data_IF_281488994247
#
_entry.id   IF_281488994247
#
_cell.length_a   1.000
_cell.length_b   1.000
_cell.length_c   1.000
_cell.angle_alpha   90.00
_cell.angle_beta   90.00
_cell.angle_gamma   90.00
#
_symmetry.space_group_name_H-M   'P 1'
#
loop_
_entity.id
_entity.type
_entity.pdbx_description
1 polymer ?
#
# COMPACT_ATOMS: atom_id res chain seq x y z
N UNK A 1 19.07 -10.24 4.48
CA UNK A 1 17.95 -10.80 4.13
C UNK A 1 18.09 -10.94 2.59
N UNK A 2 18.71 -12.04 1.72
CA UNK A 2 19.18 -12.18 -0.15
C UNK A 2 17.96 -13.01 -0.16
N UNK A 3 17.43 -13.63 0.35
CA UNK A 3 16.41 -14.83 -0.51
C UNK A 3 15.02 -14.04 -1.20
N UNK A 4 14.67 -13.06 -0.62
CA UNK A 4 13.78 -12.14 -1.60
C UNK A 4 13.22 -11.55 -2.25
N UNK A 5 14.33 -11.03 -2.68
CA UNK A 5 14.97 -10.15 -3.60
C UNK A 5 13.97 -10.41 -5.19
N UNK A 6 14.24 -12.01 -5.89
CA UNK A 6 13.94 -12.14 -6.69
C UNK A 6 12.19 -12.35 -6.93
N UNK A 7 11.30 -12.68 -5.35
CA UNK A 7 10.36 -12.57 -5.28
C UNK A 7 9.61 -11.04 -5.64
N UNK A 8 9.95 -10.30 -5.20
CA UNK A 8 9.27 -8.66 -4.96
C UNK A 8 9.45 -8.23 -6.87
N UNK A 9 10.53 -8.75 -7.37
CA UNK A 9 10.97 -8.22 -8.53
C UNK A 9 9.73 -9.02 -10.02
N UNK A 10 9.60 -10.00 -9.12
CA UNK A 10 8.37 -11.07 -9.96
C UNK A 10 7.07 -10.75 -10.07
N UNK A 11 7.02 -10.08 -8.81
CA UNK A 11 5.46 -9.64 -8.16
C UNK A 11 5.45 -8.40 -8.72
N UNK A 12 6.54 -7.29 -9.48
CA UNK A 12 6.48 -5.83 -10.08
C UNK A 12 6.76 -7.00 -11.37
N UNK A 13 6.87 -7.40 -12.21
CA UNK A 13 6.77 -7.91 -13.35
C UNK A 13 5.39 -8.42 -13.92
N UNK A 14 4.77 -9.75 -12.69
CA UNK A 14 4.08 -9.97 -12.88
C UNK A 14 2.17 -8.75 -12.89
N UNK A 15 2.68 -7.63 -11.83
CA UNK A 15 1.77 -6.98 -12.14
C UNK A 15 1.76 -5.53 -12.99
N UNK A 16 3.25 -5.26 -13.91
CA UNK A 16 3.23 -4.88 -15.16
C UNK A 16 2.42 -5.69 -16.44
N UNK A 17 3.18 -6.86 -16.56
CA UNK A 17 2.16 -8.31 -17.70
C UNK A 17 0.85 -7.94 -17.33
N UNK A 18 0.26 -7.87 -16.31
CA UNK A 18 -1.21 -8.36 -15.53
C UNK A 18 -2.26 -6.71 -16.37
N UNK A 19 -1.23 -5.41 -16.00
CA UNK A 19 -1.86 -4.13 -16.44
C UNK A 19 -2.13 -3.76 -17.94
N UNK A 20 -1.14 -4.69 -18.74
CA UNK A 20 -0.63 -4.47 -20.15
C UNK A 20 -1.62 -5.65 -20.96
N UNK A 21 -2.24 -6.64 -20.39
CA UNK A 21 -3.30 -7.51 -20.97
C UNK A 21 -4.66 -6.98 -20.76
N UNK A 22 -4.76 -6.19 -19.42
CA UNK A 22 -6.05 -5.40 -18.95
C UNK A 22 -6.44 -4.25 -20.26
N UNK A 23 -5.28 -3.55 -20.35
CA UNK A 23 -5.49 -2.43 -21.52
C UNK A 23 -5.69 -3.09 -23.13
N UNK A 24 -4.99 -4.01 -23.39
CA UNK A 24 -5.42 -5.23 -24.68
C UNK A 24 -6.94 -5.19 -24.80
N UNK A 25 -7.47 -5.85 -23.96
CA UNK A 25 -8.66 -6.60 -23.86
C UNK A 25 -9.32 -5.40 -23.70
N UNK A 26 -9.08 -3.85 -23.32
CA UNK A 26 -10.43 -3.27 -23.45
C UNK A 26 -10.19 -2.25 -24.25
N UNK A 27 -9.06 -2.13 -24.90
CA UNK A 27 -8.83 -2.03 -26.53
C UNK A 27 -9.51 -2.74 -27.52
N UNK A 28 -9.55 -3.75 -27.22
CA UNK A 28 -10.80 -4.61 -28.02
C UNK A 28 -11.98 -4.78 -27.91
N UNK A 29 -12.66 -4.28 -27.26
CA UNK A 29 -13.63 -4.13 -26.99
C UNK A 29 -14.30 -5.19 -26.10
N UNK A 30 -13.10 -6.18 -25.44
CA UNK A 30 -13.86 -7.23 -24.58
C UNK A 30 -14.30 -6.76 -23.19
N UNK A 31 -13.98 -5.85 -22.84
CA UNK A 31 -13.97 -4.99 -21.32
C UNK A 31 -15.05 -4.33 -21.61
N UNK A 32 -16.21 -4.15 -20.46
CA UNK A 32 -16.69 -3.01 -20.07
C UNK A 32 -16.07 -1.83 -19.33
N UNK A 33 -16.52 -0.57 -19.81
CA UNK A 33 -15.36 0.73 -19.10
C UNK A 33 -14.90 0.20 -17.14
N UNK A 34 -16.18 0.08 -16.62
CA UNK A 34 -16.11 -0.18 -15.13
C UNK A 34 -15.53 -1.73 -15.05
N UNK A 35 -15.45 -2.72 -15.55
CA UNK A 35 -14.52 -3.79 -14.95
C UNK A 35 -13.15 -3.24 -15.91
N UNK A 36 -12.82 -2.87 -16.75
CA UNK A 36 -11.40 -2.22 -17.02
C UNK A 36 -10.92 -1.27 -16.17
N UNK A 37 -12.07 -0.50 -15.89
CA UNK A 37 -10.91 0.23 -14.57
C UNK A 37 -10.98 0.16 -13.21
N UNK A 38 -11.65 -1.31 -12.74
CA UNK A 38 -11.50 -1.77 -11.39
C UNK A 38 -10.32 -2.99 -11.58
N UNK A 39 -10.25 -3.63 -12.72
CA UNK A 39 -9.26 -4.70 -12.48
C UNK A 39 -7.41 -4.39 -13.26
N UNK A 40 -7.70 -3.11 -13.77
CA UNK A 40 -6.59 -2.40 -14.17
C UNK A 40 -6.52 -1.51 -12.79
N UNK A 41 -6.95 -1.02 -12.16
CA UNK A 41 -6.51 -0.51 -10.84
C UNK A 41 -6.20 -1.43 -9.95
N UNK A 42 -6.35 -2.84 -9.62
CA UNK A 42 -5.96 -4.06 -9.15
C UNK A 42 -4.69 -4.31 -9.77
N UNK A 43 -4.53 -4.30 -10.55
CA UNK A 43 -2.92 -4.86 -11.84
C UNK A 43 -2.21 -3.54 -11.46
N UNK A 44 -2.46 -2.30 -11.35
CA UNK A 44 -1.53 -1.59 -10.80
C UNK A 44 -0.92 -1.67 -9.15
N UNK A 45 -2.18 -1.70 -8.47
CA UNK A 45 -1.51 -2.16 -6.93
C UNK A 45 -0.16 -2.98 -6.92
N UNK A 46 -0.78 -4.52 -7.38
CA UNK A 46 0.08 -5.06 -7.32
C UNK A 46 1.35 -4.84 -7.78
N UNK A 47 1.62 -4.22 -8.92
CA UNK A 47 2.26 -3.47 -9.76
C UNK A 47 3.72 -2.80 -8.67
N UNK A 48 2.92 -1.10 -8.16
CA UNK A 48 3.55 -0.36 -7.15
C UNK A 48 4.07 -0.65 -5.91
N UNK A 49 3.00 -1.72 -5.41
CA UNK A 49 3.42 -2.99 -4.16
C UNK A 49 4.94 -3.19 -4.22
N UNK A 50 4.59 -4.38 -5.40
CA UNK A 50 6.27 -4.73 -5.97
C UNK A 50 7.31 -3.52 -6.08
N UNK A 51 7.41 -2.65 -6.65
CA UNK A 51 8.46 -1.76 -7.19
C UNK A 51 9.08 -1.22 -5.47
N UNK A 52 7.78 -0.94 -4.70
CA UNK A 52 8.02 -0.03 -3.43
C UNK A 52 9.03 -0.97 -2.97
N UNK A 53 8.62 -2.45 -2.45
CA UNK A 53 9.79 -3.56 -1.79
C UNK A 53 11.19 -3.54 -2.67
N UNK A 54 10.54 -3.57 -3.96
CA UNK A 54 12.02 -3.72 -4.74
C UNK A 54 13.02 -2.48 -4.07
N UNK A 55 12.87 -1.04 -4.15
CA UNK A 55 13.27 -0.18 -3.86
C UNK A 55 13.73 -0.25 -2.34
N UNK A 56 12.89 -0.50 -1.68
CA UNK A 56 13.17 -0.26 -0.14
C UNK A 56 13.84 -1.86 0.13
N UNK A 57 14.32 -2.54 -0.43
CA UNK A 57 15.95 -3.64 -0.57
C UNK A 57 16.97 -3.13 -0.70
N UNK A 58 16.48 -2.55 -1.82
CA UNK A 58 18.21 -1.86 -2.69
C UNK A 58 18.57 -1.10 -1.64
N UNK A 59 17.56 0.29 -0.69
CA UNK A 59 18.06 0.77 -0.18
C UNK A 59 18.61 0.03 1.31
N UNK A 60 17.81 -0.62 1.88
CA UNK A 60 18.62 -1.31 3.07
C UNK A 60 20.10 -1.88 2.83
N UNK A 61 20.13 -2.23 1.42
CA UNK A 61 21.92 -2.98 0.99
C UNK A 61 22.35 -2.21 1.23
N UNK A 62 22.61 -0.53 1.43
CA UNK A 62 23.34 0.29 1.76
C UNK A 62 24.07 0.58 3.14
N UNK A 63 23.20 0.22 3.65
CA UNK A 63 23.26 0.83 5.32
C UNK A 63 23.17 -0.34 6.22
N UNK A 64 24.42 -0.45 6.59
CA UNK A 64 24.42 -1.88 7.22
C UNK A 64 24.35 -1.40 8.93
N UNK A 65 24.57 -0.08 9.41
CA UNK A 65 24.20 0.93 10.82
C UNK A 65 22.98 0.87 11.13
N UNK A 66 21.96 1.41 9.94
CA UNK A 66 20.53 1.30 10.60
C UNK A 66 20.27 -0.25 10.96
N UNK A 67 20.68 -1.09 10.18
CA UNK A 67 19.74 -2.60 10.63
C UNK A 67 20.76 -2.54 12.11
N UNK A 68 21.58 -2.65 12.91
CA UNK A 68 21.98 -2.60 13.94
C UNK A 68 21.35 -2.13 15.04
N UNK A 69 21.33 -0.84 14.72
CA UNK A 69 20.08 0.10 15.72
C UNK A 69 18.59 -0.57 15.99
N UNK A 70 18.11 -0.83 14.67
CA UNK A 70 16.94 -1.42 14.75
C UNK A 70 16.50 -2.57 15.85
N UNK A 71 17.38 -3.65 15.44
CA UNK A 71 17.48 -4.62 16.23
C UNK A 71 17.73 -4.48 18.04
N UNK A 72 18.02 -3.24 18.60
CA UNK A 72 18.69 -3.26 19.80
C UNK A 72 17.57 -2.53 19.96
N UNK A 73 16.65 -1.36 19.20
CA UNK A 73 15.61 -0.88 19.75
C UNK A 73 14.23 -1.59 20.23
N UNK A 74 14.13 -2.75 18.92
CA UNK A 74 13.21 -3.56 19.09
C UNK A 74 13.02 -4.65 20.49
N UNK A 75 14.12 -5.03 20.89
CA UNK A 75 14.05 -5.21 22.29
C UNK A 75 13.87 -4.94 23.85
N UNK A 76 13.90 -3.26 23.43
CA UNK A 76 13.57 -2.36 25.20
C UNK A 76 11.91 -2.56 24.90
N UNK A 77 11.42 -1.69 23.75
CA UNK A 77 9.91 -1.12 23.78
C UNK A 77 8.96 -2.10 23.93
N UNK A 78 9.31 -3.29 23.72
CA UNK A 78 7.91 -4.43 23.74
C UNK A 78 6.79 -4.73 24.53
N UNK A 79 6.74 -3.94 25.66
CA UNK A 79 5.32 -3.59 26.43
C UNK A 79 4.66 -2.44 25.43
N UNK A 80 5.76 -1.17 25.08
CA UNK A 80 4.96 -0.24 24.80
C UNK A 80 4.75 -0.20 23.68
N UNK A 81 4.74 -0.73 23.06
CA UNK A 81 4.59 -1.16 21.56
C UNK A 81 3.13 -1.80 21.06
N UNK A 82 3.07 -2.87 21.97
CA UNK A 82 1.64 -3.98 21.38
C UNK A 82 0.76 -2.78 21.32
N UNK A 83 0.22 -2.17 22.32
CA UNK A 83 -0.45 -1.19 22.28
C UNK A 83 -0.84 -0.19 21.55
N UNK A 84 0.43 0.70 21.01
CA UNK A 84 0.49 1.15 19.93
C UNK A 84 0.50 0.97 18.53
N UNK A 85 0.84 -0.36 18.16
CA UNK A 85 1.03 -1.14 17.03
C UNK A 85 -0.51 -1.70 16.84
N UNK A 86 -1.59 -1.93 17.89
CA UNK A 86 -2.78 -2.42 17.86
C UNK A 86 -3.43 -1.08 16.92
N UNK A 87 -3.27 0.29 17.38
CA UNK A 87 -3.67 1.33 16.99
C UNK A 87 -3.55 1.52 15.33
N UNK A 88 -2.14 1.58 15.45
CA UNK A 88 -1.52 1.79 14.12
C UNK A 88 -1.98 0.74 13.12
N UNK A 89 -2.19 -1.02 13.34
CA UNK A 89 -2.46 -1.84 13.12
C UNK A 89 -4.10 -1.85 12.34
N UNK A 90 -4.89 -0.90 13.56
CA UNK A 90 -7.03 -1.06 13.04
C UNK A 90 -6.53 -0.09 12.13
N UNK A 91 -5.63 1.32 11.92
CA UNK A 91 -5.81 2.53 10.71
C UNK A 91 -5.36 1.29 9.78
N UNK A 92 -4.13 0.88 9.61
CA UNK A 92 -4.22 0.22 8.15
C UNK A 92 -5.11 -0.57 7.81
N UNK A 93 -5.74 -1.43 8.72
CA UNK A 93 -6.98 -2.02 8.21
C UNK A 93 -7.75 -1.36 7.72
N UNK A 94 -8.62 -0.44 8.09
CA UNK A 94 -9.25 0.79 7.92
C UNK A 94 -9.13 0.83 6.60
N UNK A 95 -7.96 1.71 6.00
CA UNK A 95 -7.33 1.82 4.90
C UNK A 95 -7.34 0.66 4.10
N UNK A 96 -6.73 -0.41 3.94
CA UNK A 96 -6.89 -1.59 2.87
C UNK A 96 -8.46 -1.62 2.25
N UNK A 97 -9.32 -1.54 4.11
CA UNK A 97 -11.03 -1.73 3.54
C UNK A 97 -11.49 -0.99 1.93
N UNK A 98 -11.17 0.45 3.01
CA UNK A 98 -11.73 1.64 2.05
C UNK A 98 -10.98 1.33 0.72
N UNK A 99 -9.88 1.12 0.62
CA UNK A 99 -9.32 0.76 -0.95
C UNK A 99 -10.18 -0.39 -1.76
N UNK A 100 -10.16 -1.33 -0.75
CA UNK A 100 -11.18 -2.50 -1.69
C UNK A 100 -12.39 -2.02 -1.65
N UNK A 101 -12.97 -1.44 -1.11
CA UNK A 101 -14.44 -0.93 -1.17
C UNK A 101 -14.86 0.15 -2.34
N UNK A 102 -13.53 1.10 -2.63
CA UNK A 102 -13.40 2.20 -3.49
C UNK A 102 -13.40 1.44 -4.91
N UNK A 103 -12.61 0.27 -5.24
CA UNK A 103 -12.30 -0.57 -6.16
C UNK A 103 -13.89 -1.52 -6.56
N UNK A 104 -14.51 -1.82 -5.77
CA UNK A 104 -15.54 -2.65 -5.89
C UNK A 104 -16.65 -1.71 -6.16
N UNK A 105 -16.76 -0.36 -5.83
CA UNK A 105 -17.35 0.36 -6.11
C UNK A 105 -17.55 1.09 -7.59
N UNK A 106 -16.24 1.10 -8.11
CA UNK A 106 -15.86 1.57 -9.35
C UNK A 106 -16.53 0.11 -10.28
N UNK A 107 -16.11 -0.80 -10.15
CA UNK A 107 -16.48 -2.26 -10.82
C UNK A 107 -17.99 -2.18 -11.08
N UNK A 108 -18.99 -1.95 -9.97
CA UNK A 108 -20.82 -1.56 -9.73
C UNK A 108 -20.78 -0.29 -10.88
N UNK A 109 -20.19 0.58 -11.18
CA UNK A 109 -20.37 1.54 -11.72
C UNK A 109 -21.17 2.82 -11.00
N UNK A 110 -20.47 2.43 -9.86
CA UNK A 110 -21.16 3.38 -8.82
C UNK A 110 -20.26 4.99 -9.55
N UNK A 111 -20.99 5.95 -8.86
CA UNK A 111 -20.32 7.62 -9.02
C UNK A 111 -19.25 7.74 -8.76
N UNK A 112 -18.28 8.17 -9.24
CA UNK A 112 -16.59 8.83 -9.23
C UNK A 112 -16.73 9.51 -8.26
N UNK A 113 -17.68 10.35 -7.17
CA UNK A 113 -17.77 11.25 -6.39
C UNK A 113 -17.50 10.05 -5.13
N UNK A 114 -17.97 9.01 -4.92
CA UNK A 114 -17.38 7.66 -4.11
C UNK A 114 -16.43 7.28 -3.74
N UNK A 115 -15.51 7.19 -5.13
CA UNK A 115 -14.20 7.39 -5.06
C UNK A 115 -13.21 8.18 -4.57
N UNK A 116 -13.59 9.50 -4.79
CA UNK A 116 -12.92 10.72 -4.23
C UNK A 116 -12.91 10.71 -2.74
N UNK A 117 -14.23 9.99 -1.78
CA UNK A 117 -14.43 10.55 -0.43
C UNK A 117 -13.73 9.15 0.17
N UNK A 118 -13.50 8.55 -0.39
CA UNK A 118 -12.45 7.29 0.12
C UNK A 118 -11.23 7.50 -0.13
N UNK A 119 -10.66 7.97 -1.14
CA UNK A 119 -9.30 8.94 -1.18
C UNK A 119 -9.29 9.53 0.04
N UNK A 120 -10.29 10.54 -0.29
CA UNK A 120 -10.59 12.07 1.25
C UNK A 120 -10.27 11.01 2.51
N UNK A 121 -11.27 10.30 2.43
CA UNK A 121 -11.06 9.35 4.36
C UNK A 121 -9.34 9.22 4.35
N UNK A 122 -8.94 8.61 3.77
CA UNK A 122 -7.62 8.20 3.46
C UNK A 122 -6.27 9.35 3.73
N UNK A 123 -6.91 10.44 3.16
CA UNK A 123 -5.69 11.18 3.21
C UNK A 123 -6.29 12.07 4.65
N UNK A 124 -7.58 12.03 5.47
CA UNK A 124 -7.43 13.15 6.05
C UNK A 124 -7.11 12.12 7.67
N UNK A 125 -7.23 10.66 7.27
CA UNK A 125 -6.43 9.89 8.55
C UNK A 125 -5.34 9.35 8.27
N UNK A 126 -4.22 10.13 7.31
CA UNK A 126 -3.00 10.40 7.29
C UNK A 126 -2.52 11.83 7.57
N UNK A 127 -3.20 12.72 7.45
CA UNK A 127 -3.06 13.83 8.41
C UNK A 127 -3.25 13.58 9.81
N UNK A 128 -4.16 13.21 10.02
CA UNK A 128 -4.42 13.13 11.66
C UNK A 128 -3.47 12.41 11.87
N UNK A 129 -2.58 10.98 11.40
CA UNK A 129 -1.81 9.82 11.75
C UNK A 129 -0.55 10.83 12.16
N UNK A 130 -0.65 12.04 10.99
CA UNK A 130 0.71 12.84 10.96
C UNK A 130 1.28 13.77 12.28
N UNK A 131 -0.51 14.98 12.26
CA UNK A 131 -0.40 15.70 13.18
C UNK A 131 0.05 15.26 14.64
N UNK A 132 -0.40 13.97 15.14
CA UNK A 132 -0.69 13.35 15.98
C UNK A 132 0.96 12.93 16.12
N UNK A 133 1.71 12.15 15.16
CA UNK A 133 2.75 11.97 15.22
C UNK A 133 4.18 13.31 15.28
N UNK A 134 3.87 14.67 15.18
CA UNK A 134 4.72 15.36 15.19
C UNK A 134 4.18 15.93 16.91
N UNK A 135 2.88 16.20 17.21
CA UNK A 135 2.32 16.56 18.63
C UNK A 135 2.71 15.69 20.09
N UNK A 136 2.72 14.05 19.51
CA UNK A 136 3.90 13.08 20.16
C UNK A 136 4.71 12.97 19.99
N UNK A 137 5.54 13.29 18.79
CA UNK A 137 6.82 13.19 18.28
C UNK A 137 7.43 13.62 19.35
N UNK A 138 7.48 15.23 19.39
CA UNK A 138 8.56 16.09 20.51
C UNK A 138 7.99 15.95 21.94
N UNK A 139 7.27 14.81 22.45
CA UNK A 139 7.27 14.65 24.05
C UNK A 139 8.16 13.34 24.26
N UNK A 140 8.41 12.58 23.19
CA UNK A 140 9.52 11.39 24.04
C UNK A 140 10.74 11.75 23.62
#
# INVERSE_FOLDING_TARGET
>A
MKSKSGFYKLLCLAGFLLSMVVITFHSMGLLPRNLYIMLHGFCSCIFIIGLIFTIRNALEGHDPAMRKLRTIEDQDERNILIRRQAAAVSGNVLQWLLMIAALICIGLGAPIWIGFLMIGLSLLKLGVEFCLSIYYGDKL
#
